data_IF_959588202589
#
_entry.id   IF_959588202589
#
_cell.length_a   1.000
_cell.length_b   1.000
_cell.length_c   1.000
_cell.angle_alpha   90.00
_cell.angle_beta   90.00
_cell.angle_gamma   90.00
#
_symmetry.space_group_name_H-M   'P 1'
#
loop_
_entity.id
_entity.type
_entity.pdbx_description
1 polymer ?
#
# COMPACT_ATOMS: atom_id res chain seq x y z
N UNK A 1 9.39 1.99 42.21
CA UNK A 1 8.54 1.30 41.95
C UNK A 1 9.20 1.50 40.63
N UNK A 2 9.78 0.30 39.79
CA UNK A 2 10.20 0.37 38.62
C UNK A 2 9.02 0.13 37.02
N UNK A 3 9.02 1.03 36.28
CA UNK A 3 7.82 0.82 35.41
C UNK A 3 7.81 -0.21 34.51
N UNK A 4 7.30 -1.08 34.22
CA UNK A 4 7.24 -2.33 33.76
C UNK A 4 6.98 -1.91 32.30
N UNK A 5 8.12 -1.69 31.45
CA UNK A 5 8.17 -1.41 30.07
C UNK A 5 7.60 -2.87 29.40
N UNK A 6 7.82 -3.83 29.85
CA UNK A 6 7.77 -5.03 28.68
C UNK A 6 5.92 -5.28 28.84
N UNK A 7 5.32 -5.28 29.81
CA UNK A 7 3.82 -5.45 29.77
C UNK A 7 3.23 -4.47 28.80
N UNK A 8 3.90 -2.85 29.07
CA UNK A 8 3.50 -1.87 28.77
C UNK A 8 3.47 -1.86 26.91
N UNK A 9 4.48 -2.41 26.90
CA UNK A 9 5.06 -2.61 25.21
C UNK A 9 4.83 -3.65 24.41
N UNK A 10 3.95 -4.62 25.22
CA UNK A 10 3.39 -5.49 24.36
C UNK A 10 1.28 -5.39 24.28
N UNK A 11 1.15 -4.27 25.22
CA UNK A 11 -0.09 -3.61 25.10
C UNK A 11 -0.16 -2.71 24.08
N UNK A 12 0.96 -2.02 24.01
CA UNK A 12 1.27 -1.05 22.32
C UNK A 12 0.96 -1.72 20.79
N UNK A 13 1.37 -3.27 21.18
CA UNK A 13 1.47 -4.04 19.75
C UNK A 13 0.30 -4.41 19.53
N UNK A 14 -0.33 -3.41 18.31
CA UNK A 14 -1.20 -4.03 17.93
C UNK A 14 -1.41 -5.14 16.83
N UNK A 15 -1.59 -6.48 16.55
CA UNK A 15 -1.64 -7.72 15.38
C UNK A 15 -2.63 -7.88 15.16
N UNK A 16 -2.52 -7.97 13.33
CA UNK A 16 -3.08 -7.78 12.58
C UNK A 16 -3.99 -6.97 11.68
N UNK A 17 -3.21 -5.31 12.37
CA UNK A 17 -3.85 -4.04 12.02
C UNK A 17 -2.59 -4.04 10.50
N UNK A 18 -2.81 -3.67 9.47
CA UNK A 18 -2.29 -3.05 7.98
C UNK A 18 -2.46 -1.32 8.37
N UNK A 19 -1.81 -1.35 8.07
CA UNK A 19 -1.82 0.18 7.25
C UNK A 19 -1.65 0.41 6.18
N UNK A 20 -2.73 0.73 5.31
CA UNK A 20 -2.53 1.25 4.13
C UNK A 20 -2.32 2.69 3.72
N UNK A 21 -1.09 2.98 2.90
CA UNK A 21 -0.77 3.91 2.53
C UNK A 21 -2.40 4.18 1.01
N UNK A 22 -2.59 5.42 1.52
CA UNK A 22 -3.47 6.03 -0.14
C UNK A 22 -2.86 6.53 -0.75
N UNK A 23 -1.91 7.26 -0.81
CA UNK A 23 -1.37 8.43 -1.87
C UNK A 23 -1.10 7.95 -2.92
N UNK A 24 -1.45 6.54 -3.13
CA UNK A 24 -1.40 6.54 -4.48
C UNK A 24 -2.30 6.22 -5.40
N UNK A 25 -3.75 6.74 -4.37
CA UNK A 25 -4.71 6.56 -5.78
C UNK A 25 -4.53 8.51 -5.80
N UNK A 26 -3.21 9.56 -5.47
CA UNK A 26 -3.42 10.79 -5.99
C UNK A 26 -2.82 10.93 -7.28
N UNK A 27 -1.29 9.74 -7.36
CA UNK A 27 -0.86 9.30 -8.42
C UNK A 27 -1.59 8.78 -9.70
N UNK A 28 -2.61 8.47 -8.87
CA UNK A 28 -3.76 7.05 -10.10
C UNK A 28 -3.24 7.39 -11.87
N UNK A 29 -3.50 8.91 -11.96
CA UNK A 29 -3.38 9.17 -13.92
C UNK A 29 -2.28 9.27 -13.78
N UNK A 30 -1.57 10.10 -13.75
CA UNK A 30 -0.04 10.39 -13.47
C UNK A 30 1.08 8.71 -13.93
N UNK A 31 0.60 7.96 -13.12
CA UNK A 31 1.29 6.61 -13.28
C UNK A 31 0.47 5.80 -14.32
N UNK A 32 -0.49 5.80 -14.94
CA UNK A 32 -1.04 5.53 -15.75
C UNK A 32 -1.15 6.36 -17.15
N UNK A 33 -0.89 7.30 -17.10
CA UNK A 33 -0.08 7.77 -18.27
C UNK A 33 1.38 7.49 -18.49
N UNK A 34 2.25 7.46 -17.59
CA UNK A 34 3.57 6.74 -17.89
C UNK A 34 3.66 5.18 -18.08
N UNK A 35 2.98 4.79 -17.63
CA UNK A 35 2.77 2.99 -18.43
C UNK A 35 2.08 2.68 -19.67
N UNK A 36 1.16 3.85 -19.65
CA UNK A 36 0.96 3.50 -21.24
C UNK A 36 2.21 4.83 -22.28
N UNK A 37 2.63 4.76 -22.30
CA UNK A 37 3.33 5.91 -22.47
C UNK A 37 4.54 4.95 -24.12
N UNK A 38 3.67 5.34 -25.21
CA UNK A 38 4.74 4.77 -26.60
C UNK A 38 3.69 3.52 -26.52
N UNK A 39 2.68 3.30 -25.96
CA UNK A 39 1.67 2.06 -26.17
C UNK A 39 1.10 2.18 -27.44
N UNK A 40 0.89 1.09 -28.45
CA UNK A 40 0.26 1.26 -29.62
C UNK A 40 -1.03 0.62 -29.62
N UNK A 41 -1.09 -0.69 -28.72
CA UNK A 41 -2.25 -1.78 -28.36
C UNK A 41 -3.31 -0.86 -27.16
N UNK A 42 -3.81 -2.00 -26.73
CA UNK A 42 -4.58 -1.62 -25.68
C UNK A 42 -4.13 -1.35 -24.56
N UNK A 43 -4.42 0.06 -23.81
CA UNK A 43 -3.90 0.45 -22.74
C UNK A 43 -4.23 -0.32 -21.47
N UNK A 44 -3.07 0.35 -20.74
CA UNK A 44 -3.61 -0.26 -18.91
C UNK A 44 -4.96 0.97 -18.81
N UNK A 45 -5.43 0.07 -17.49
CA UNK A 45 -6.67 0.90 -17.04
C UNK A 45 -6.27 1.12 -15.37
N UNK A 46 -5.32 -0.20 -15.04
CA UNK A 46 -5.06 -0.21 -13.54
C UNK A 46 -3.39 0.14 -13.72
N UNK A 47 -3.16 1.29 -12.50
CA UNK A 47 -1.89 0.95 -12.32
C UNK A 47 -1.05 0.24 -11.23
N UNK A 48 -0.03 0.39 -11.95
CA UNK A 48 1.08 -1.00 -10.68
C UNK A 48 1.45 -0.91 -9.21
N UNK A 49 1.20 0.24 -8.65
CA UNK A 49 0.93 0.55 -7.16
C UNK A 49 -0.64 -0.09 -6.86
N UNK A 50 -1.39 0.10 -7.53
CA UNK A 50 -3.04 -0.81 -7.24
C UNK A 50 -2.67 -1.85 -7.21
N UNK A 51 -2.11 -2.98 -8.21
CA UNK A 51 -1.85 -4.04 -8.62
C UNK A 51 -0.92 -4.76 -7.17
N UNK A 52 0.21 -3.95 -6.93
CA UNK A 52 0.74 -4.22 -5.47
C UNK A 52 0.44 -4.45 -3.89
N UNK A 53 -0.90 -3.11 -4.35
CA UNK A 53 -1.70 -3.31 -3.19
C UNK A 53 -2.41 -4.60 -2.45
N UNK A 54 -3.05 -5.20 -4.03
CA UNK A 54 -3.94 -6.72 -4.05
C UNK A 54 -2.93 -7.48 -4.12
N UNK A 55 -1.67 -7.50 -4.56
CA UNK A 55 -1.02 -8.25 -4.48
C UNK A 55 -0.38 -8.72 -2.67
N UNK A 56 -0.57 -7.57 -2.13
CA UNK A 56 0.11 -7.78 -0.17
C UNK A 56 -1.47 -7.98 0.59
N UNK A 57 -2.10 -7.73 -0.65
CA UNK A 57 -3.43 -7.77 0.34
C UNK A 57 -4.00 -9.46 0.53
N UNK A 58 -4.01 -9.85 -0.65
CA UNK A 58 -4.09 -11.39 -1.41
C UNK A 58 -3.40 -12.39 -0.15
N UNK A 59 -2.76 -12.07 0.64
CA UNK A 59 -2.11 -13.08 1.22
C UNK A 59 -2.83 -13.69 2.15
#
# INVERSE_FOLDING_TARGET
>A
MARDWVNYNEALVKRGEILIDLDFLENWNKELEEMNEGKRGGKYIYPLSFIKLLGFIYV
#
